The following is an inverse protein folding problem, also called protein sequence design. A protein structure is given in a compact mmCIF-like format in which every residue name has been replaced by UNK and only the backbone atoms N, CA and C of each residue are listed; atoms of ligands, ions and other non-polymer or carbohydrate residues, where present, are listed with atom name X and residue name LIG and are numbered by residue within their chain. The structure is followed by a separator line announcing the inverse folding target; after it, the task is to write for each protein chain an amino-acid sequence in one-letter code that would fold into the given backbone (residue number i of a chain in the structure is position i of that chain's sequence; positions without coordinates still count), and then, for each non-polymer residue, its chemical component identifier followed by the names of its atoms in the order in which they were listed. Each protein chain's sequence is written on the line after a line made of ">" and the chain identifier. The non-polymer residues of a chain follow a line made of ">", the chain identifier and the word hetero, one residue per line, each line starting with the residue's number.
data_IF_050904978920
#
_entry.id   IF_050904978920
#
_cell.length_a   1.000
_cell.length_b   1.000
_cell.length_c   1.000
_cell.angle_alpha   90.00
_cell.angle_beta   90.00
_cell.angle_gamma   90.00
#
_symmetry.space_group_name_H-M   'P 1'
#
loop_
_entity.id
_entity.type
_entity.pdbx_description
1 polymer ?
#
# COMPACT_ATOMS: atom_id res chain seq x y z
N UNK A 1 -20.10 -16.29 7.42
CA UNK A 1 -19.32 -14.73 7.92
C UNK A 1 -19.42 -13.74 8.46
N UNK A 2 -19.60 -13.45 9.58
CA UNK A 2 -20.08 -12.32 10.50
C UNK A 2 -19.86 -11.16 10.25
N UNK A 3 -20.85 -10.24 10.09
CA UNK A 3 -20.98 -8.65 9.69
C UNK A 3 -19.93 -7.96 11.13
N UNK A 4 -19.29 -7.22 10.81
CA UNK A 4 -18.66 -6.56 12.43
C UNK A 4 -19.20 -5.49 12.85
N UNK A 5 -19.69 -5.13 13.44
CA UNK A 5 -20.06 -3.57 14.16
C UNK A 5 -18.63 -2.96 14.01
N UNK A 6 -18.50 -1.65 13.07
CA UNK A 6 -16.88 -0.96 13.86
C UNK A 6 -17.35 -0.19 14.64
N UNK A 7 -18.31 0.61 15.73
CA UNK A 7 -18.44 0.99 15.94
C UNK A 7 -18.11 0.64 17.76
N UNK A 8 -18.29 -0.58 17.83
CA UNK A 8 -17.84 -1.37 19.23
C UNK A 8 -16.51 -1.98 19.05
N UNK A 9 -15.58 -1.00 18.08
CA UNK A 9 -14.25 -1.20 18.26
C UNK A 9 -13.09 -0.10 18.30
N UNK A 10 -12.20 -0.21 18.76
CA UNK A 10 -11.02 1.14 18.85
C UNK A 10 -9.84 0.63 18.82
N UNK A 11 -8.88 1.55 18.19
CA UNK A 11 -7.53 1.45 17.96
C UNK A 11 -6.68 2.14 18.95
N UNK A 12 -5.86 1.48 19.57
CA UNK A 12 -4.90 2.10 20.78
C UNK A 12 -3.62 2.07 20.52
N UNK A 13 -3.20 3.29 20.46
CA UNK A 13 -1.81 3.18 20.22
C UNK A 13 -0.62 3.52 21.12
N UNK A 14 0.01 2.84 21.52
CA UNK A 14 0.83 3.00 22.96
C UNK A 14 2.68 3.48 22.02
N UNK A 15 2.83 4.34 22.66
CA UNK A 15 4.06 5.74 21.68
C UNK A 15 5.46 5.33 22.42
N UNK A 16 6.45 4.58 21.22
CA UNK A 16 8.03 4.56 22.01
C UNK A 16 8.10 3.19 23.14
N UNK A 17 7.51 2.44 23.41
CA UNK A 17 7.24 1.02 24.66
C UNK A 17 6.55 1.88 25.88
N UNK A 18 5.42 2.82 25.31
CA UNK A 18 4.64 3.05 26.91
C UNK A 18 3.61 2.17 26.92
N UNK A 19 3.34 2.07 28.45
CA UNK A 19 2.29 1.19 29.23
C UNK A 19 0.90 1.81 29.02
N UNK A 20 0.65 2.95 28.88
CA UNK A 20 -0.19 3.85 28.72
C UNK A 20 -0.61 4.54 26.99
N UNK A 21 -1.93 4.23 26.61
CA UNK A 21 -2.41 4.71 25.16
C UNK A 21 -1.96 6.15 25.44
N UNK A 22 -1.31 6.55 24.32
CA UNK A 22 -1.15 8.13 23.85
C UNK A 22 -2.17 8.70 22.90
N UNK A 23 -2.89 7.71 22.26
CA UNK A 23 -3.87 7.50 21.34
C UNK A 23 -4.61 6.48 21.46
N UNK A 24 -5.92 6.97 21.37
CA UNK A 24 -7.33 6.26 21.65
C UNK A 24 -8.24 6.68 20.37
N UNK A 25 -8.24 5.47 19.85
CA UNK A 25 -9.31 6.47 18.20
C UNK A 25 -10.56 5.14 18.06
N UNK A 26 -11.33 5.64 18.56
CA UNK A 26 -13.16 4.93 18.33
C UNK A 26 -13.21 4.82 17.03
N UNK A 27 -13.31 4.00 16.23
CA UNK A 27 -13.90 3.70 14.66
C UNK A 27 -15.66 3.98 14.64
N UNK A 28 -15.40 4.72 13.75
CA UNK A 28 -16.61 5.08 13.20
C UNK A 28 -17.42 4.55 11.93
N UNK A 29 -17.03 3.37 11.50
CA UNK A 29 -17.51 2.60 10.64
C UNK A 29 -18.47 1.91 11.03
N UNK A 30 -19.58 1.84 10.58
CA UNK A 30 -20.63 1.05 10.30
C UNK A 30 -20.75 -0.64 10.65
N UNK A 31 -21.72 -1.59 9.75
CA UNK A 31 -21.08 -2.99 9.67
C UNK A 31 -20.31 -2.99 8.69
N UNK A 32 -19.03 -3.72 9.10
CA UNK A 32 -18.06 -4.16 7.73
C UNK A 32 -18.32 -5.32 7.52
N UNK A 33 -18.46 -5.81 6.34
CA UNK A 33 -18.60 -7.02 5.66
C UNK A 33 -17.91 -7.48 5.57
N UNK A 34 -17.87 -9.21 5.61
CA UNK A 34 -16.75 -9.78 5.15
C UNK A 34 -15.95 -9.38 3.66
N UNK A 35 -14.47 -9.18 4.17
CA UNK A 35 -13.24 -8.82 3.22
C UNK A 35 -13.38 -7.33 2.88
N UNK A 36 -14.15 -6.60 3.51
CA UNK A 36 -13.82 -5.34 3.37
C UNK A 36 -12.77 -5.27 4.51
N UNK A 37 -11.82 -3.94 4.57
CA UNK A 37 -11.76 -2.72 4.90
C UNK A 37 -11.63 -1.74 5.24
N UNK A 38 -11.71 -1.30 6.69
CA UNK A 38 -12.09 0.53 7.02
C UNK A 38 -10.43 0.87 7.37
N UNK A 39 -9.66 1.94 6.18
CA UNK A 39 -8.61 2.53 6.61
C UNK A 39 -8.91 3.90 7.53
N UNK A 40 -7.58 3.95 8.21
CA UNK A 40 -7.76 4.91 9.25
C UNK A 40 -6.74 5.50 8.77
N UNK A 41 -6.16 6.95 8.56
CA UNK A 41 -5.17 7.69 8.07
C UNK A 41 -4.95 8.68 8.94
N UNK A 42 -3.84 9.56 8.85
CA UNK A 42 -3.00 10.98 9.91
C UNK A 42 -3.90 11.69 8.73
N UNK A 43 -3.76 12.73 9.12
CA UNK A 43 -5.10 13.93 8.36
C UNK A 43 -3.91 14.77 7.25
N UNK A 44 -2.84 14.98 8.04
CA UNK A 44 -1.45 15.68 7.15
C UNK A 44 -0.95 14.76 5.84
N UNK A 45 -1.41 13.16 5.64
CA UNK A 45 -1.38 12.26 4.67
C UNK A 45 -2.02 12.22 3.40
N UNK A 46 -1.46 13.62 2.30
CA UNK A 46 -1.95 13.56 0.99
C UNK A 46 -1.67 12.30 0.00
N UNK A 47 -2.54 11.05 0.34
CA UNK A 47 -1.79 10.33 -0.35
C UNK A 47 -2.80 10.22 -1.77
N UNK A 48 -2.14 10.63 -2.59
CA UNK A 48 -2.84 11.13 -4.41
C UNK A 48 -3.65 9.79 -4.73
N UNK A 49 -3.87 8.36 -4.51
CA UNK A 49 -4.56 7.38 -5.00
C UNK A 49 -5.32 6.71 -3.66
N UNK A 50 -5.64 7.45 -3.21
CA UNK A 50 -6.39 6.49 -1.95
C UNK A 50 -7.05 7.44 -0.95
N UNK A 51 -8.43 6.94 -0.56
CA UNK A 51 -9.08 7.48 0.04
C UNK A 51 -9.43 6.88 1.10
N UNK A 52 -9.06 7.26 2.56
CA UNK A 52 -9.26 6.92 3.93
C UNK A 52 -10.80 6.74 4.33
N UNK A 53 -11.05 5.99 4.95
CA UNK A 53 -12.69 6.08 5.44
C UNK A 53 -12.88 7.16 7.10
N UNK A 54 -11.41 6.58 7.69
CA UNK A 54 -11.39 8.14 8.54
C UNK A 54 -10.17 8.48 8.97
N UNK A 55 -10.45 9.95 8.79
CA UNK A 55 -8.95 10.55 9.42
C UNK A 55 -8.95 10.74 10.71
N UNK A 56 -7.79 11.04 11.35
CA UNK A 56 -7.47 11.10 12.23
C UNK A 56 -6.67 12.38 12.31
N UNK A 57 -6.57 13.47 13.04
CA UNK A 57 -5.74 13.95 13.49
C UNK A 57 -4.37 14.17 14.67
N UNK A 58 -3.85 12.88 15.13
CA UNK A 58 -3.29 12.05 15.19
C UNK A 58 -1.72 11.76 14.66
N UNK A 59 -0.49 12.06 15.44
CA UNK A 59 0.71 11.65 14.94
C UNK A 59 0.97 9.70 15.35
N UNK A 60 0.14 8.90 14.09
CA UNK A 60 -0.63 7.94 14.55
C UNK A 60 0.71 6.95 15.32
N UNK A 61 1.62 6.36 14.02
CA UNK A 61 2.88 5.82 14.42
C UNK A 61 3.94 6.50 13.79
N UNK A 62 5.24 5.82 14.19
CA UNK A 62 6.87 6.00 13.34
C UNK A 62 7.23 4.96 13.34
N UNK A 63 6.75 3.53 13.96
CA UNK A 63 7.68 2.26 13.56
C UNK A 63 7.91 1.26 14.89
N UNK A 64 7.94 2.40 16.10
CA UNK A 64 8.96 1.68 17.39
C UNK A 64 7.60 1.19 17.98
N UNK A 65 6.57 1.79 17.74
CA UNK A 65 4.85 2.21 18.90
C UNK A 65 4.61 0.48 19.15
N UNK A 66 3.87 0.19 19.94
CA UNK A 66 2.67 -0.79 19.67
C UNK A 66 1.20 -0.56 19.36
N UNK A 67 0.77 -1.18 18.90
CA UNK A 67 -1.13 -0.97 18.43
C UNK A 67 -1.91 -1.98 18.76
N UNK A 68 -2.89 -1.63 19.17
CA UNK A 68 -3.88 -2.61 19.76
C UNK A 68 -5.20 -2.24 18.90
N UNK A 69 -5.78 -3.26 18.62
CA UNK A 69 -7.26 -3.74 17.96
C UNK A 69 -7.99 -3.59 19.15
N UNK A 70 -8.88 -3.07 20.04
CA UNK A 70 -9.77 -3.40 21.15
C UNK A 70 -11.12 -3.01 20.81
N UNK A 71 -12.06 -4.24 21.57
CA UNK A 71 -13.59 -4.08 21.47
C UNK A 71 -13.42 -3.48 22.83
N UNK A 72 -14.79 -2.26 22.62
CA UNK A 72 -14.60 -1.52 24.08
C UNK A 72 -15.98 -1.98 24.63
N UNK A 73 -17.11 -2.90 24.33
CA UNK A 73 -17.77 -3.42 25.32
C UNK A 73 -17.38 -4.14 26.74
N UNK A 74 -15.90 -4.92 26.54
CA UNK A 74 -15.76 -5.41 27.41
C UNK A 74 -14.11 -5.86 27.34
N UNK A 75 -13.14 -4.55 26.92
CA UNK A 75 -12.13 -4.07 26.84
C UNK A 75 -11.31 -5.76 26.18
N UNK A 76 -11.85 -6.38 25.15
CA UNK A 76 -11.08 -7.50 24.56
C UNK A 76 -10.37 -6.94 23.73
N UNK A 77 -8.89 -7.44 23.82
CA UNK A 77 -7.94 -7.58 22.15
C UNK A 77 -8.36 -8.33 21.62
N UNK A 78 -8.17 -7.64 20.07
CA UNK A 78 -8.79 -8.27 18.97
C UNK A 78 -7.40 -8.70 18.32
N UNK A 79 -6.36 -7.53 18.20
CA UNK A 79 -5.11 -7.89 17.56
C UNK A 79 -3.69 -7.02 18.67
N UNK A 80 -2.97 -7.37 18.16
CA UNK A 80 -1.56 -6.54 18.28
C UNK A 80 -0.68 -6.00 17.51
N UNK A 81 -0.05 -5.61 17.29
CA UNK A 81 0.95 -4.93 16.53
C UNK A 81 2.14 -4.42 17.87
N UNK A 82 3.18 -5.09 17.76
CA UNK A 82 4.19 -4.66 18.53
C UNK A 82 3.86 -5.07 20.04
N UNK A 83 4.98 -4.83 21.04
CA UNK A 83 4.32 -5.06 22.30
C UNK A 83 4.35 -4.01 23.42
N UNK A 84 3.07 -4.41 24.27
CA UNK A 84 2.96 -2.73 25.25
C UNK A 84 4.13 -2.92 26.38
N UNK A 85 4.87 -1.66 26.80
CA UNK A 85 5.87 -1.56 27.60
C UNK A 85 7.17 -1.47 27.05
N UNK A 86 7.31 -2.27 26.09
CA UNK A 86 8.77 -2.50 25.78
C UNK A 86 8.90 -1.74 24.25
N UNK A 87 10.38 -0.87 24.20
CA UNK A 87 10.95 -0.20 23.12
C UNK A 87 11.86 -0.82 22.31
N UNK A 88 11.40 -1.70 21.02
CA UNK A 88 12.71 -1.80 20.01
C UNK A 88 13.91 -0.99 19.19
N UNK A 89 13.60 -0.05 19.75
CA UNK A 89 14.18 1.65 19.76
C UNK A 89 13.79 1.62 18.07
N UNK A 90 14.21 1.89 16.66
CA UNK A 90 13.36 2.09 15.66
C UNK A 90 12.30 1.69 14.98
N UNK A 91 12.21 0.61 15.08
CA UNK A 91 11.37 -0.46 14.64
C UNK A 91 11.49 -2.02 15.12
N UNK A 92 10.21 -2.41 15.46
CA UNK A 92 10.41 -4.11 15.23
C UNK A 92 10.81 -4.33 14.27
N UNK A 93 12.06 -5.69 13.87
CA UNK A 93 12.74 -5.64 12.98
C UNK A 93 13.00 -7.36 13.34
N UNK A 94 12.73 -7.93 12.16
CA UNK A 94 13.42 -9.33 12.53
C UNK A 94 13.34 -9.79 11.06
N UNK A 95 14.66 -11.05 10.67
CA UNK A 95 14.14 -11.49 9.52
C UNK A 95 13.99 -11.05 8.11
N UNK A 96 14.50 -9.64 8.24
CA UNK A 96 14.72 -8.13 6.76
C UNK A 96 13.00 -7.94 6.92
N UNK A 97 12.28 -8.21 8.07
CA UNK A 97 11.00 -7.88 7.94
C UNK A 97 11.01 -6.80 9.33
N UNK A 98 10.38 -5.13 8.74
CA UNK A 98 10.47 -4.20 9.61
C UNK A 98 9.25 -3.43 9.73
N UNK A 99 8.92 -2.62 10.87
CA UNK A 99 7.79 -1.81 10.86
C UNK A 99 7.94 -0.27 10.46
N UNK A 100 9.16 -0.18 10.33
CA UNK A 100 9.45 1.33 9.78
C UNK A 100 9.10 1.91 8.53
N UNK A 101 9.15 2.44 7.85
CA UNK A 101 9.09 2.80 6.37
C UNK A 101 8.48 2.10 5.27
N UNK A 102 7.81 0.95 5.98
CA UNK A 102 6.96 -0.29 5.20
C UNK A 102 5.67 -0.34 5.00
N UNK A 103 5.14 -0.55 4.03
CA UNK A 103 3.42 -1.37 3.94
C UNK A 103 4.04 -2.69 4.69
N UNK A 104 3.32 -3.22 5.66
CA UNK A 104 3.20 -4.37 5.97
C UNK A 104 1.71 -5.06 5.57
N UNK A 105 1.33 -6.68 5.53
CA UNK A 105 0.16 -6.88 5.73
C UNK A 105 -0.35 -8.25 6.04
N UNK A 106 -0.83 -8.79 6.81
CA UNK A 106 -0.80 -9.85 7.18
C UNK A 106 -0.93 -11.14 6.57
N UNK A 107 0.11 -11.96 6.90
CA UNK A 107 0.54 -13.66 6.20
C UNK A 107 -1.24 -14.42 5.94
N UNK A 108 -1.43 -15.21 4.88
CA UNK A 108 -2.30 -15.43 4.67
C UNK A 108 -2.25 -16.84 5.56
N UNK A 109 -1.36 -17.75 5.73
CA UNK A 109 -1.13 -18.32 7.10
C UNK A 109 -1.97 -17.96 8.11
N UNK A 110 -1.76 -16.94 8.85
CA UNK A 110 -2.12 -16.22 10.12
C UNK A 110 -3.69 -15.58 9.99
N UNK A 111 -4.22 -16.84 10.76
CA UNK A 111 -5.82 -16.61 10.60
C UNK A 111 -6.82 -15.91 11.99
N UNK A 112 -5.55 -15.75 12.80
CA UNK A 112 -6.26 -14.52 14.19
C UNK A 112 -5.39 -13.83 14.28
N UNK A 113 -5.85 -12.73 14.75
CA UNK A 113 -5.05 -11.68 15.54
C UNK A 113 -4.23 -12.45 16.64
N UNK A 114 -3.16 -11.81 17.11
CA UNK A 114 -2.31 -12.01 18.31
C UNK A 114 -3.12 -11.38 19.06
N UNK A 115 -3.50 -11.29 20.43
CA UNK A 115 -4.27 -11.17 21.67
C UNK A 115 -3.76 -11.08 22.91
N UNK A 116 -1.99 -11.22 23.06
CA UNK A 116 -1.75 -10.98 23.87
C UNK A 116 -0.40 -10.00 23.50
N UNK A 117 -0.42 -8.41 23.99
CA UNK A 117 0.16 -7.23 24.11
C UNK A 117 1.64 -7.44 24.38
N UNK A 118 2.12 -8.59 25.54
CA UNK A 118 3.17 -8.67 26.43
C UNK A 118 3.98 -9.50 26.31
N UNK A 119 3.63 -10.20 25.15
CA UNK A 119 4.92 -11.18 24.44
C UNK A 119 5.65 -10.65 23.44
N UNK A 120 6.36 -11.20 23.27
CA UNK A 120 7.60 -10.63 22.43
C UNK A 120 7.07 -11.12 20.73
N UNK A 121 7.05 -9.37 20.15
CA UNK A 121 6.76 -9.34 19.21
C UNK A 121 7.62 -9.63 17.80
N UNK A 122 7.97 -10.46 17.14
CA UNK A 122 8.86 -10.73 16.00
C UNK A 122 7.62 -10.53 14.27
N UNK A 123 7.78 -9.56 13.87
CA UNK A 123 6.53 -8.90 12.94
C UNK A 123 7.17 -9.68 11.50
N UNK A 124 8.59 -10.75 11.44
CA UNK A 124 8.62 -12.04 10.34
C UNK A 124 8.11 -13.27 10.63
N UNK A 125 7.17 -12.97 11.55
CA UNK A 125 5.85 -14.34 12.07
C UNK A 125 5.01 -14.14 10.86
N UNK A 126 4.64 -13.17 11.23
CA UNK A 126 2.99 -13.07 10.59
C UNK A 126 3.05 -11.75 9.91
N UNK A 127 3.80 -11.13 9.64
CA UNK A 127 3.46 -10.06 8.22
C UNK A 127 4.08 -10.21 7.26
N UNK A 128 3.70 -10.08 5.92
CA UNK A 128 4.20 -9.48 4.47
C UNK A 128 4.86 -7.94 4.38
N UNK A 129 5.94 -7.99 4.19
CA UNK A 129 6.75 -7.18 4.31
C UNK A 129 6.58 -6.43 2.34
N UNK A 130 6.03 -5.24 2.49
CA UNK A 130 6.54 -4.40 0.92
C UNK A 130 7.33 -2.95 0.89
N UNK A 131 7.57 -2.11 0.00
CA UNK A 131 8.06 -1.01 -0.48
C UNK A 131 7.09 -0.04 0.66
N UNK A 132 7.64 1.20 0.92
CA UNK A 132 6.34 2.05 1.34
C UNK A 132 5.67 2.33 0.37
N UNK A 133 4.27 2.99 0.64
CA UNK A 133 3.24 3.45 -0.19
C UNK A 133 2.61 2.40 -0.94
N UNK A 134 2.56 1.35 -0.76
CA UNK A 134 1.64 -0.02 -1.14
C UNK A 134 0.60 0.16 -0.14
N UNK A 135 -0.39 0.04 -1.46
CA UNK A 135 -1.95 -0.21 -0.04
C UNK A 135 -2.74 -0.88 -0.72
N UNK A 136 -3.07 -1.91 0.62
CA UNK A 136 -4.20 -3.08 0.13
C UNK A 136 -5.77 -2.93 0.54
N UNK A 137 -5.92 -2.06 -0.41
CA UNK A 137 -7.10 -1.93 -1.12
C UNK A 137 -8.39 -2.91 -1.73
N UNK A 138 -8.05 -3.58 -1.77
CA UNK A 138 -8.63 -5.27 -2.78
C UNK A 138 -8.08 -6.20 -2.39
N UNK A 139 -8.69 -6.81 -1.27
CA UNK A 139 -8.58 -8.56 -0.77
C UNK A 139 -8.19 -9.26 -2.14
N UNK A 140 -7.34 -10.37 -1.92
CA UNK A 140 -7.87 -11.26 -3.33
C UNK A 140 -9.40 -12.32 -3.03
N UNK A 141 -9.60 -12.78 -4.27
CA UNK A 141 -10.58 -13.52 -4.11
C UNK A 141 -10.87 -14.51 -2.69
N UNK A 142 -9.86 -14.53 -1.48
CA UNK A 142 -9.87 -15.29 -0.50
C UNK A 142 -9.26 -14.75 0.59
N UNK A 143 -9.68 -13.10 0.89
CA UNK A 143 -10.19 -12.21 2.32
C UNK A 143 -8.57 -11.76 2.74
N UNK A 144 -7.93 -11.98 1.92
CA UNK A 144 -6.00 -12.17 2.05
C UNK A 144 -5.38 -11.05 1.60
N UNK A 145 -4.40 -10.47 1.90
CA UNK A 145 -3.03 -9.77 1.99
C UNK A 145 -2.73 -10.76 0.68
N UNK A 146 -2.76 -9.80 -0.66
CA UNK A 146 -2.19 -9.85 -1.81
C UNK A 146 -0.49 -10.28 -1.40
N UNK A 147 -0.42 -11.69 -1.84
CA UNK A 147 1.08 -12.35 -1.41
C UNK A 147 2.46 -11.55 -2.43
N UNK A 148 1.91 -11.24 -3.29
CA UNK A 148 2.67 -10.54 -4.18
C UNK A 148 2.80 -11.48 -5.31
N UNK A 149 2.20 -12.55 -4.90
CA UNK A 149 2.55 -13.49 -6.18
C UNK A 149 1.11 -13.58 -7.30
N UNK A 150 0.34 -12.52 -7.29
CA UNK A 150 -0.27 -11.94 -8.50
C UNK A 150 0.17 -10.19 -8.75
N UNK A 151 1.26 -10.26 -9.04
CA UNK A 151 1.62 -9.04 -9.99
C UNK A 151 0.66 -9.66 -11.25
N UNK A 152 -0.81 -8.67 -11.19
CA UNK A 152 -1.55 -8.21 -12.15
C UNK A 152 -0.29 -8.11 -13.44
N UNK A 153 -1.10 -7.73 -14.06
CA UNK A 153 0.04 -8.77 -15.33
C UNK A 153 1.16 -8.23 -14.91
N UNK A 154 2.65 -9.25 -14.90
CA UNK A 154 3.78 -9.22 -15.05
C UNK A 154 3.52 -8.47 -16.55
N UNK A 155 4.34 -6.87 -16.69
CA UNK A 155 4.68 -6.09 -18.17
C UNK A 155 5.05 -7.21 -18.75
N UNK A 156 4.24 -7.37 -20.10
CA UNK A 156 4.69 -8.43 -20.87
C UNK A 156 6.41 -8.09 -20.90
N UNK A 157 7.02 -9.10 -21.04
CA UNK A 157 8.55 -8.50 -21.15
C UNK A 157 8.72 -7.72 -22.36
N UNK A 158 9.04 -6.24 -21.75
CA UNK A 158 9.16 -5.77 -23.46
C UNK A 158 9.46 -6.34 -24.69
N UNK A 159 8.28 -6.32 -25.42
CA UNK A 159 8.44 -7.22 -26.47
C UNK A 159 9.61 -7.99 -26.89
N UNK A 160 10.22 -8.91 -26.52
CA UNK A 160 11.64 -9.43 -26.95
C UNK A 160 11.40 -9.01 -28.12
N UNK A 161 12.37 -8.20 -28.69
CA UNK A 161 12.35 -7.84 -30.20
C UNK A 161 13.38 -8.84 -30.42
N UNK A 162 12.87 -10.19 -31.01
CA UNK A 162 13.76 -10.88 -31.49
C UNK A 162 14.07 -10.25 -32.44
N UNK A 163 15.65 -9.82 -33.41
CA UNK A 163 15.34 -9.10 -34.38
C UNK A 163 15.20 -10.30 -35.60
N UNK A 164 13.64 -10.40 -35.48
CA UNK A 164 12.95 -11.47 -36.83
C UNK A 164 13.86 -10.57 -38.12
N UNK A 165 14.34 -10.87 -38.75
CA UNK A 165 15.07 -10.43 -39.77
C UNK A 165 15.46 -8.71 -39.94
N UNK A 166 16.71 -8.55 -40.57
CA UNK A 166 17.24 -7.31 -40.70
C UNK A 166 16.09 -6.78 -42.03
N UNK A 167 15.89 -5.59 -41.39
CA UNK A 167 14.27 -5.23 -42.17
C UNK A 167 15.42 -4.73 -43.65
N UNK A 168 14.88 -5.04 -44.79
CA UNK A 168 15.20 -4.53 -46.03
C UNK A 168 14.45 -3.39 -46.62
N UNK A 169 13.47 -2.75 -45.54
CA UNK A 169 12.67 -1.77 -45.85
C UNK A 169 12.77 -0.49 -44.70
N UNK A 170 13.39 0.15 -44.96
CA UNK A 170 13.73 1.47 -43.91
C UNK A 170 12.17 1.32 -43.17
N UNK A 171 12.23 1.93 -41.97
CA UNK A 171 11.22 2.19 -40.99
C UNK A 171 10.45 3.59 -41.91
N UNK A 172 8.83 3.36 -42.00
CA UNK A 172 8.04 4.28 -42.02
C UNK A 172 8.32 5.69 -41.08
N UNK A 173 8.15 6.94 -41.65
CA UNK A 173 7.52 7.57 -40.82
C UNK A 173 5.94 7.65 -40.29
N UNK A 174 5.70 7.74 -39.05
CA UNK A 174 4.01 7.51 -38.66
C UNK A 174 3.75 8.97 -37.41
N UNK A 175 2.45 9.02 -37.58
CA UNK A 175 2.16 10.19 -36.37
C UNK A 175 1.54 9.18 -35.25
N UNK A 176 1.89 9.64 -33.73
CA UNK A 176 1.55 9.26 -32.83
C UNK A 176 0.17 8.49 -32.87
N UNK A 177 -1.07 9.16 -33.45
CA UNK A 177 -2.16 8.59 -33.92
C UNK A 177 -2.52 7.57 -34.07
N UNK A 178 -1.43 7.34 -35.69
CA UNK A 178 -1.52 6.14 -36.17
C UNK A 178 -1.17 4.99 -35.56
N UNK A 179 -0.46 5.22 -34.30
CA UNK A 179 0.03 4.26 -33.53
C UNK A 179 -1.11 3.70 -32.17
N UNK A 180 -1.54 4.59 -32.02
CA UNK A 180 -2.94 4.50 -31.00
C UNK A 180 -3.94 3.98 -31.62
N UNK A 181 -4.59 4.48 -32.76
CA UNK A 181 -5.07 4.15 -33.29
C UNK A 181 -7.08 4.52 -32.59
N UNK A 182 -8.36 4.24 -32.89
CA UNK A 182 -9.13 4.95 -32.26
C UNK A 182 -9.44 3.70 -30.95
N UNK A 183 -9.43 3.13 -30.76
CA UNK A 183 -9.16 2.06 -29.50
C UNK A 183 -7.83 1.99 -28.32
N UNK A 184 -8.28 0.76 -27.73
CA UNK A 184 -7.61 0.61 -26.70
C UNK A 184 -6.17 -0.56 -27.15
N UNK A 185 -6.00 -0.72 -28.63
CA UNK A 185 -5.19 -2.00 -29.06
C UNK A 185 -4.39 -1.05 -30.26
N UNK A 186 -3.27 -0.94 -30.31
CA UNK A 186 -2.57 -0.32 -31.53
C UNK A 186 -2.89 -1.20 -33.16
N UNK A 187 -3.44 -0.58 -33.57
CA UNK A 187 -3.33 -1.41 -35.26
C UNK A 187 -2.24 -1.71 -36.23
N UNK A 188 -1.00 -1.09 -35.71
CA UNK A 188 0.18 -1.20 -36.05
C UNK A 188 1.32 -2.29 -35.32
N UNK A 189 0.39 -3.15 -34.38
CA UNK A 189 1.39 -3.96 -33.71
C UNK A 189 2.37 -5.09 -34.39
N UNK A 190 3.68 -5.28 -33.90
CA UNK A 190 4.45 -5.79 -34.58
C UNK A 190 5.45 -4.97 -35.87
N UNK A 191 4.88 -3.92 -36.39
CA UNK A 191 5.81 -3.37 -37.09
C UNK A 191 6.47 -2.22 -36.24
N UNK A 192 7.75 -2.16 -37.35
CA UNK A 192 8.86 -1.03 -36.71
C UNK A 192 8.89 0.29 -37.64
N UNK A 193 8.71 1.53 -37.27
CA UNK A 193 8.20 2.61 -37.19
C UNK A 193 8.51 3.84 -37.08
N UNK A 194 9.24 4.56 -37.38
CA UNK A 194 9.37 5.37 -37.15
C UNK A 194 8.89 6.93 -36.39
N UNK A 195 8.82 7.41 -35.26
CA UNK A 195 8.04 8.67 -34.80
C UNK A 195 8.79 10.03 -34.89
N UNK A 196 8.27 10.82 -35.41
CA UNK A 196 9.02 12.16 -34.74
C UNK A 196 7.97 13.00 -34.60
N UNK A 197 7.98 13.72 -33.53
CA UNK A 197 7.42 14.67 -32.54
C UNK A 197 7.75 16.10 -32.22
N UNK A 198 7.23 16.83 -32.51
CA UNK A 198 7.26 18.24 -31.63
C UNK A 198 7.11 18.38 -30.30
N UNK A 199 8.03 18.10 -29.34
CA UNK A 199 7.88 18.26 -27.80
C UNK A 199 7.65 19.75 -27.50
N UNK A 200 6.77 20.67 -27.09
CA UNK A 200 6.44 21.80 -27.12
C UNK A 200 6.04 21.45 -25.10
N UNK A 201 7.26 21.98 -24.66
CA UNK A 201 6.87 22.34 -23.74
C UNK A 201 6.42 23.75 -22.86
N UNK A 202 4.87 23.34 -22.02
CA UNK A 202 4.27 24.20 -21.68
C UNK A 202 4.87 25.49 -20.47
N UNK A 203 5.81 26.55 -20.48
CA UNK A 203 6.04 26.96 -19.55
C UNK A 203 5.15 27.66 -18.73
N UNK A 204 4.45 27.03 -18.14
CA UNK A 204 3.42 27.45 -16.65
C UNK A 204 3.97 28.36 -15.87
N UNK A 205 4.63 29.00 -15.29
CA UNK A 205 5.12 30.32 -14.04
C UNK A 205 6.62 29.97 -14.44
N UNK A 206 7.40 31.19 -15.05
CA UNK A 206 8.34 31.75 -15.12
C UNK A 206 9.55 31.59 -14.02
N UNK A 207 10.46 30.51 -14.31
CA UNK A 207 11.28 30.03 -14.03
C UNK A 207 12.29 30.00 -15.20
N UNK A 208 12.08 31.36 -15.48
CA UNK A 208 13.71 31.50 -15.73
C UNK A 208 14.67 31.92 -15.03
N UNK A 209 15.77 30.86 -15.26
CA UNK A 209 16.82 30.93 -14.30
C UNK A 209 17.41 31.97 -14.60
N UNK A 210 17.44 33.14 -13.33
CA UNK A 210 18.39 34.48 -13.36
C UNK A 210 19.23 33.17 -12.40
N UNK A 211 20.50 33.04 -12.82
CA UNK A 211 21.96 33.24 -13.06
C UNK A 211 22.96 32.35 -13.89
N UNK A 212 23.64 33.14 -14.91
CA UNK A 212 24.47 32.62 -15.25
C UNK A 212 25.55 33.17 -15.40
#
# INVERSE_FOLDING_TARGET
>A
MKVSDLTQYQVEVYFNGATTAGATIPLTGGALEPCESWIISDNDESLVDFEADQEVTNNLWNGNDAIILRRIADSTIMDSLGKVGDNPGASWSNNGVQTVDRSLCRKTTVMTGDIDPSDDFDPSLERNQFNIDVFFTQMDNGCKCFDGSSLGPTEPPPPTFMPTMSPTVPPRDVFIHEIQGSGFTSPIVGVRVRVQAIVIGDFQNGDADEER
#
